data_IF_477060905553
#
_entry.id   IF_477060905553
#
_cell.length_a   1.000
_cell.length_b   1.000
_cell.length_c   1.000
_cell.angle_alpha   90.00
_cell.angle_beta   90.00
_cell.angle_gamma   90.00
#
_symmetry.space_group_name_H-M   'P 1'
#
loop_
_entity.id
_entity.type
_entity.pdbx_description
1 polymer ?
#
# COMPACT_ATOMS: atom_id res chain seq x y z
N UNK A 1 -28.47 16.41 59.65
CA UNK A 1 -29.24 16.97 58.24
C UNK A 1 -28.04 16.53 57.33
N UNK A 2 -28.04 15.33 56.47
CA UNK A 2 -27.38 14.67 55.75
C UNK A 2 -28.14 15.46 54.22
N UNK A 3 -27.06 15.95 53.70
CA UNK A 3 -27.22 16.62 52.31
C UNK A 3 -27.56 15.22 51.38
N UNK A 4 -28.36 14.86 50.06
CA UNK A 4 -28.14 13.99 49.61
C UNK A 4 -26.97 14.27 47.64
N UNK A 5 -26.41 13.78 47.72
CA UNK A 5 -25.53 13.08 46.98
C UNK A 5 -26.02 13.47 45.25
N UNK A 6 -25.89 14.48 44.45
CA UNK A 6 -25.99 14.22 43.26
C UNK A 6 -25.22 13.44 42.11
N UNK A 7 -25.58 12.19 41.69
CA UNK A 7 -25.09 11.32 40.57
C UNK A 7 -24.96 12.20 39.53
N UNK A 8 -23.93 11.83 39.17
CA UNK A 8 -23.03 12.75 37.59
C UNK A 8 -24.22 11.95 36.47
N UNK A 9 -24.25 12.90 35.73
CA UNK A 9 -25.39 12.74 34.47
C UNK A 9 -23.80 12.12 33.41
N UNK A 10 -24.18 11.43 33.38
CA UNK A 10 -23.85 10.32 31.99
C UNK A 10 -23.60 11.36 30.58
N UNK A 11 -22.89 12.04 30.08
CA UNK A 11 -23.21 12.03 28.74
C UNK A 11 -22.82 11.68 27.95
N UNK A 12 -23.75 10.68 27.27
CA UNK A 12 -23.67 9.87 26.17
C UNK A 12 -23.08 10.27 24.83
N UNK A 13 -22.09 10.40 24.66
CA UNK A 13 -21.42 10.79 22.82
C UNK A 13 -21.54 9.89 22.26
N UNK A 14 -23.05 10.19 21.62
CA UNK A 14 -23.84 9.02 20.92
C UNK A 14 -22.56 9.55 19.37
N UNK A 15 -21.40 8.89 18.67
CA UNK A 15 -20.69 9.28 17.80
C UNK A 15 -21.87 8.52 16.88
N UNK A 16 -22.12 9.74 16.25
CA UNK A 16 -22.79 9.69 14.77
C UNK A 16 -22.04 9.37 13.85
N UNK A 17 -21.77 7.60 13.62
CA UNK A 17 -21.13 7.28 12.38
C UNK A 17 -21.68 7.82 11.04
N UNK A 18 -21.33 9.10 10.44
CA UNK A 18 -21.57 9.32 9.08
C UNK A 18 -21.44 7.98 7.96
N UNK A 19 -22.33 8.40 7.42
CA UNK A 19 -22.61 6.97 6.33
C UNK A 19 -21.84 7.73 5.00
N UNK A 20 -20.99 6.14 5.02
CA UNK A 20 -19.61 7.05 3.69
C UNK A 20 -20.28 7.44 2.73
N UNK A 21 -19.74 8.35 2.47
CA UNK A 21 -20.13 9.19 0.89
C UNK A 21 -20.34 8.47 -0.13
N UNK A 22 -20.85 8.52 -0.71
CA UNK A 22 -21.06 7.41 -2.29
C UNK A 22 -19.95 7.07 -2.86
N UNK A 23 -19.63 6.35 -3.58
CA UNK A 23 -18.26 6.19 -4.08
C UNK A 23 -18.88 7.06 -5.98
N UNK A 24 -17.74 8.03 -6.26
CA UNK A 24 -18.11 8.37 -7.92
C UNK A 24 -17.28 8.63 -8.72
N UNK A 25 -16.92 8.21 -9.91
CA UNK A 25 -16.55 8.14 -11.21
C UNK A 25 -16.28 9.27 -11.46
N UNK A 26 -15.27 9.67 -12.15
CA UNK A 26 -15.09 10.84 -13.07
C UNK A 26 -14.99 9.95 -14.50
N UNK A 27 -15.12 11.11 -15.61
CA UNK A 27 -15.20 11.01 -16.61
C UNK A 27 -14.20 11.28 -17.54
N UNK A 28 -13.90 11.04 -19.23
CA UNK A 28 -13.13 11.31 -19.53
C UNK A 28 -13.61 13.04 -20.29
N UNK A 29 -12.53 14.10 -20.97
CA UNK A 29 -11.41 14.25 -19.83
C UNK A 29 -11.42 14.21 -18.65
N UNK A 30 -10.41 13.51 -17.93
CA UNK A 30 -10.49 13.48 -16.26
C UNK A 30 -10.02 15.02 -15.85
N UNK A 31 -10.94 15.07 -14.73
CA UNK A 31 -10.77 16.48 -14.11
C UNK A 31 -9.39 16.45 -13.24
N UNK A 32 -9.05 17.37 -12.99
CA UNK A 32 -7.70 17.73 -12.81
C UNK A 32 -7.74 18.10 -10.82
N UNK A 33 -7.41 17.38 -10.11
CA UNK A 33 -6.89 17.46 -8.86
C UNK A 33 -7.15 18.96 -8.96
N UNK A 34 -7.74 19.34 -7.45
CA UNK A 34 -7.24 20.64 -7.55
C UNK A 34 -6.52 21.00 -6.25
N UNK A 35 -6.37 19.97 -5.44
CA UNK A 35 -5.10 19.76 -4.28
C UNK A 35 -4.22 19.29 -4.70
N UNK A 36 -3.76 18.78 -5.57
CA UNK A 36 -2.76 17.76 -6.22
C UNK A 36 -1.66 19.15 -6.52
N UNK A 37 -0.26 19.00 -6.51
CA UNK A 37 0.80 19.87 -7.32
C UNK A 37 2.07 18.67 -7.42
N UNK A 38 3.07 19.17 -8.44
CA UNK A 38 3.95 18.57 -8.68
C UNK A 38 5.54 19.87 -8.08
N UNK A 39 5.78 19.15 -7.37
CA UNK A 39 7.22 20.37 -6.45
C UNK A 39 8.08 19.46 -7.59
N UNK A 40 8.89 19.93 -7.81
CA UNK A 40 10.61 20.19 -8.59
C UNK A 40 11.63 20.77 -7.75
N UNK A 41 12.13 19.32 -7.12
CA UNK A 41 13.77 19.86 -6.56
C UNK A 41 14.95 19.94 -7.19
N UNK A 42 15.00 19.11 -8.43
CA UNK A 42 15.52 18.40 -9.04
C UNK A 42 15.84 18.33 -10.57
N UNK A 43 16.51 18.71 -11.18
CA UNK A 43 16.62 19.32 -13.03
C UNK A 43 16.06 17.53 -13.84
N UNK A 44 16.38 16.59 -12.52
CA UNK A 44 16.65 15.41 -13.27
C UNK A 44 15.34 14.68 -13.18
N UNK A 45 14.51 15.64 -12.51
CA UNK A 45 12.87 14.97 -12.39
C UNK A 45 12.40 15.18 -14.05
N UNK A 46 12.63 16.06 -14.72
CA UNK A 46 12.17 16.28 -15.99
C UNK A 46 11.95 15.42 -16.81
N UNK A 47 13.29 14.44 -16.52
CA UNK A 47 13.47 13.01 -17.25
C UNK A 47 12.48 12.15 -17.04
N UNK A 48 11.53 12.19 -15.77
CA UNK A 48 10.51 11.15 -15.55
C UNK A 48 9.12 12.02 -15.75
N UNK A 49 9.03 12.89 -15.44
CA UNK A 49 7.47 14.07 -15.69
C UNK A 49 7.49 15.09 -16.33
N UNK A 50 6.45 15.05 -17.39
CA UNK A 50 6.46 16.46 -18.08
C UNK A 50 6.33 17.52 -16.90
N UNK A 51 6.97 18.54 -17.66
CA UNK A 51 6.59 20.43 -16.84
C UNK A 51 5.01 20.35 -16.76
N UNK A 52 4.66 20.36 -17.68
CA UNK A 52 2.82 20.36 -17.88
C UNK A 52 2.56 19.68 -17.05
N UNK A 53 3.08 18.05 -16.90
CA UNK A 53 1.82 17.05 -16.53
C UNK A 53 1.22 17.69 -15.06
N UNK A 54 -0.22 16.78 -15.49
CA UNK A 54 -1.17 16.86 -14.60
C UNK A 54 -1.58 16.06 -13.84
N UNK A 55 -2.31 16.05 -12.72
CA UNK A 55 -2.88 14.99 -11.41
C UNK A 55 -3.93 14.87 -11.83
N UNK A 56 -4.62 13.76 -12.49
CA UNK A 56 -6.14 13.77 -12.48
C UNK A 56 -6.90 12.62 -11.56
N UNK A 57 -8.55 13.13 -11.31
CA UNK A 57 -8.62 12.56 -10.33
C UNK A 57 -9.49 11.79 -10.66
N UNK A 58 -9.79 10.29 -10.67
CA UNK A 58 -10.42 9.02 -11.42
C UNK A 58 -11.61 8.94 -10.52
N UNK A 59 -12.02 9.03 -9.37
CA UNK A 59 -12.19 9.11 -8.47
C UNK A 59 -13.04 9.71 -7.02
N UNK A 60 -13.64 9.38 -6.44
CA UNK A 60 -13.52 9.59 -4.98
C UNK A 60 -14.59 9.17 -4.07
N UNK A 61 -14.78 9.30 -3.04
CA UNK A 61 -15.35 8.47 -1.71
C UNK A 61 -15.08 6.95 -1.13
N UNK A 62 -13.39 6.80 -1.19
CA UNK A 62 -13.33 5.63 -0.59
C UNK A 62 -12.88 5.86 1.08
N UNK A 63 -13.13 4.91 1.37
CA UNK A 63 -12.62 5.13 3.34
C UNK A 63 -11.37 5.45 3.40
N UNK A 64 -10.59 4.10 3.19
CA UNK A 64 -9.46 4.45 2.92
C UNK A 64 -8.61 2.90 1.59
N UNK A 65 -8.56 4.01 0.32
CA UNK A 65 -7.99 3.36 -0.55
C UNK A 65 -6.31 3.20 -0.52
N UNK A 66 -6.31 1.57 -0.92
CA UNK A 66 -5.10 1.17 -0.97
C UNK A 66 -4.63 0.09 -2.01
N UNK A 67 -3.26 -0.45 -1.72
CA UNK A 67 -2.70 -1.93 -2.88
C UNK A 67 -3.11 -1.62 -4.21
N UNK A 68 -2.95 -0.61 -4.83
CA UNK A 68 -3.80 -0.49 -6.49
C UNK A 68 -2.47 -1.21 -7.24
N UNK A 69 -3.17 -2.23 -8.24
CA UNK A 69 -2.53 -2.44 -9.25
C UNK A 69 -2.75 -2.89 -10.87
N UNK A 70 -2.42 -2.30 -11.48
CA UNK A 70 -2.79 -2.67 -13.17
C UNK A 70 -2.99 -4.12 -12.96
N UNK A 71 -4.12 -4.38 -13.46
CA UNK A 71 -4.12 -6.28 -14.21
C UNK A 71 -4.78 -5.78 -15.60
N UNK A 72 -3.45 -6.09 -16.39
CA UNK A 72 -3.31 -6.42 -18.36
C UNK A 72 -4.89 -7.72 -18.18
N UNK A 73 -4.87 -8.52 -17.77
CA UNK A 73 -6.10 -9.63 -18.53
C UNK A 73 -7.69 -8.26 -17.85
N UNK A 74 -7.33 -7.91 -17.36
CA UNK A 74 -8.89 -7.20 -17.09
C UNK A 74 -8.45 -5.88 -17.76
N UNK A 75 -7.43 -5.09 -18.44
CA UNK A 75 -7.33 -3.72 -18.55
C UNK A 75 -7.77 -2.49 -17.91
N UNK A 76 -7.51 -2.92 -16.18
CA UNK A 76 -8.21 -1.69 -15.61
C UNK A 76 -7.18 -2.29 -14.68
N UNK A 77 -7.08 -1.14 -13.29
CA UNK A 77 -6.68 -0.81 -12.30
C UNK A 77 -7.48 -1.76 -11.18
N UNK A 78 -7.40 -2.59 -10.07
CA UNK A 78 -7.52 -3.09 -8.80
C UNK A 78 -6.92 -2.20 -7.86
N UNK A 79 -7.67 -1.86 -6.69
CA UNK A 79 -7.44 -1.82 -5.49
C UNK A 79 -8.36 -2.01 -4.29
N UNK A 80 -8.20 -1.50 -3.45
CA UNK A 80 -8.42 -2.26 -1.57
C UNK A 80 -9.38 -0.64 -1.64
N UNK A 81 -9.89 -1.07 -0.56
CA UNK A 81 -11.11 -0.04 0.66
C UNK A 81 -10.57 -0.72 1.72
N UNK A 82 -9.82 -0.94 2.41
CA UNK A 82 -9.29 -1.39 3.33
C UNK A 82 -10.38 -1.96 4.67
N UNK A 83 -11.16 -0.96 4.94
CA UNK A 83 -12.56 -1.00 6.10
C UNK A 83 -13.54 -1.35 5.64
N UNK A 84 -14.20 -1.16 3.80
CA UNK A 84 -14.92 -1.45 3.57
C UNK A 84 -15.03 -3.16 3.20
N UNK A 85 -13.86 -3.73 3.36
CA UNK A 85 -13.45 -5.10 2.71
C UNK A 85 -13.88 -5.39 1.67
N UNK A 86 -13.49 -4.41 0.41
CA UNK A 86 -13.68 -4.53 -0.58
C UNK A 86 -12.54 -4.37 -1.33
N UNK A 87 -12.47 -4.94 -3.25
CA UNK A 87 -11.62 -4.43 -4.01
C UNK A 87 -12.20 -3.99 -5.13
N UNK A 88 -11.81 -3.07 -5.66
CA UNK A 88 -12.37 -1.78 -6.38
C UNK A 88 -11.40 -1.97 -7.67
N UNK A 89 -12.79 -2.38 -9.09
CA UNK A 89 -11.77 -1.89 -10.29
C UNK A 89 -11.66 -0.49 -10.59
N UNK A 90 -11.03 0.10 -10.97
CA UNK A 90 -11.35 1.18 -12.46
C UNK A 90 -11.06 0.99 -13.83
N UNK A 91 -11.71 1.33 -14.29
CA UNK A 91 -11.61 0.95 -15.74
C UNK A 91 -12.03 2.18 -16.70
N UNK A 92 -10.86 2.45 -17.74
CA UNK A 92 -10.94 3.81 -18.41
C UNK A 92 -12.27 3.44 -19.34
N UNK A 93 -13.39 4.64 -19.31
CA UNK A 93 -14.50 5.09 -19.94
C UNK A 93 -15.33 3.87 -19.56
N UNK A 94 -15.15 3.34 -18.44
CA UNK A 94 -16.54 2.35 -17.53
C UNK A 94 -16.57 2.69 -15.92
N UNK A 95 -15.61 3.79 -15.83
CA UNK A 95 -15.22 4.03 -14.30
C UNK A 95 -14.98 2.82 -13.44
N UNK A 96 -15.88 3.51 -11.93
CA UNK A 96 -15.26 2.22 -10.75
C UNK A 96 -16.75 1.52 -10.49
N UNK A 97 -16.23 0.17 -10.21
CA UNK A 97 -17.36 -0.80 -9.57
C UNK A 97 -16.30 -1.58 -8.71
N UNK A 98 -17.49 -2.59 -8.07
CA UNK A 98 -16.81 -3.56 -7.08
C UNK A 98 -16.37 -4.79 -8.09
N UNK A 99 -14.85 -5.29 -7.30
CA UNK A 99 -14.71 -6.41 -8.41
C UNK A 99 -14.38 -7.37 -7.23
N UNK A 100 -14.49 -7.17 -6.06
CA UNK A 100 -14.49 -8.27 -5.03
C UNK A 100 -15.02 -8.06 -3.97
N UNK A 101 -15.82 -8.61 -3.33
CA UNK A 101 -16.34 -8.63 -1.84
C UNK A 101 -17.03 -9.74 -0.87
N UNK A 102 -16.46 -10.38 -0.09
CA UNK A 102 -15.21 -9.71 0.71
C UNK A 102 -14.16 -10.35 0.30
N UNK A 103 -12.91 -9.37 0.40
CA UNK A 103 -11.72 -9.38 -0.08
C UNK A 103 -10.62 -10.04 0.95
N UNK A 104 -10.61 -9.69 2.68
CA UNK A 104 -10.05 -9.66 3.47
C UNK A 104 -10.68 -11.03 4.17
N UNK A 105 -11.64 -10.08 5.27
CA UNK A 105 -12.24 -11.01 6.28
C UNK A 105 -13.16 -11.51 5.77
N UNK A 106 -12.76 -13.17 5.95
CA UNK A 106 -14.24 -14.12 5.49
C UNK A 106 -15.35 -14.73 6.32
N UNK A 107 -15.04 -14.01 7.89
CA UNK A 107 -16.40 -14.31 8.68
C UNK A 107 -17.50 -13.53 9.10
N UNK A 108 -18.06 -13.87 10.17
CA UNK A 108 -19.21 -13.15 10.29
C UNK A 108 -19.04 -12.16 10.91
N UNK A 109 -18.42 -11.63 12.10
CA UNK A 109 -17.88 -11.12 13.23
C UNK A 109 -16.62 -10.31 13.23
N UNK A 110 -16.39 -8.96 13.10
CA UNK A 110 -14.91 -8.54 13.30
C UNK A 110 -14.71 -7.06 14.14
N UNK A 111 -14.07 -7.68 15.03
CA UNK A 111 -13.79 -6.27 15.58
C UNK A 111 -12.60 -5.22 15.82
N UNK A 112 -12.42 -4.56 14.62
CA UNK A 112 -11.55 -3.66 14.17
C UNK A 112 -11.91 -3.51 13.26
N UNK A 113 -11.04 -2.48 12.53
CA UNK A 113 -11.54 -1.30 11.67
C UNK A 113 -11.79 -1.44 10.13
N UNK A 114 -9.88 -2.04 10.05
CA UNK A 114 -9.06 -3.04 8.49
C UNK A 114 -9.66 -4.28 8.52
N UNK A 115 -10.64 -4.47 7.87
CA UNK A 115 -10.78 -5.97 8.02
C UNK A 115 -10.70 -6.58 6.45
N UNK A 116 -10.35 -5.50 5.60
CA UNK A 116 -10.40 -6.13 4.58
C UNK A 116 -9.24 -6.31 3.83
N UNK A 117 -9.05 -6.53 2.04
CA UNK A 117 -7.69 -6.47 1.72
C UNK A 117 -6.94 -5.72 1.77
N UNK A 118 -5.26 -5.66 1.71
CA UNK A 118 -4.91 -4.04 1.69
C UNK A 118 -3.75 -4.35 0.42
N UNK A 119 -2.31 -4.95 0.75
CA UNK A 119 -1.78 -4.78 -0.78
C UNK A 119 -2.48 -5.96 -1.62
N UNK A 120 -2.19 -5.42 -2.91
CA UNK A 120 -2.48 -6.51 -4.17
C UNK A 120 -0.96 -6.65 -5.14
N UNK A 121 -1.22 -8.11 -5.58
CA UNK A 121 -0.36 -8.39 -6.64
C UNK A 121 -0.35 -9.39 -7.42
N UNK A 122 -0.13 -10.05 -8.71
CA UNK A 122 -0.33 -10.84 -9.53
C UNK A 122 0.85 -11.74 -9.04
N UNK A 123 0.82 -13.44 -9.49
CA UNK A 123 1.69 -14.24 -9.07
C UNK A 123 2.23 -14.21 -10.87
N UNK A 124 3.39 -15.19 -11.36
CA UNK A 124 3.68 -15.20 -11.97
C UNK A 124 2.71 -16.08 -13.04
N UNK A 125 1.61 -16.73 -12.83
CA UNK A 125 0.37 -17.25 -13.69
C UNK A 125 -0.67 -15.95 -14.40
N UNK A 126 -0.75 -14.80 -13.48
CA UNK A 126 -1.50 -13.39 -13.24
C UNK A 126 -2.82 -13.78 -12.19
N UNK A 127 -2.16 -14.34 -11.29
CA UNK A 127 -3.70 -14.79 -10.62
C UNK A 127 -3.12 -13.61 -9.29
N UNK A 128 -4.44 -13.48 -8.76
CA UNK A 128 -4.87 -12.09 -8.04
C UNK A 128 -4.26 -12.64 -6.79
N UNK A 129 -2.90 -12.45 -5.89
CA UNK A 129 -2.36 -12.48 -4.70
C UNK A 129 -2.61 -11.21 -3.66
N UNK A 130 -2.98 -11.29 -2.67
CA UNK A 130 -3.27 -10.25 -1.66
C UNK A 130 -3.64 -11.20 -0.15
N UNK A 131 -3.13 -9.54 0.37
CA UNK A 131 -2.60 -9.64 1.87
C UNK A 131 -4.26 -9.40 2.36
N UNK A 132 -4.76 -10.75 2.96
CA UNK A 132 -6.11 -10.15 4.07
C UNK A 132 -5.94 -9.81 5.50
N UNK A 133 -5.95 -8.54 5.91
CA UNK A 133 -6.24 -8.22 7.33
C UNK A 133 -6.93 -9.21 8.01
N UNK A 134 -8.06 -9.12 7.54
CA UNK A 134 -9.29 -10.00 8.66
C UNK A 134 -8.77 -11.26 8.80
N UNK A 135 -8.49 -12.17 8.04
CA UNK A 135 -8.00 -13.73 7.90
C UNK A 135 -6.05 -13.46 8.28
N UNK A 136 -5.69 -12.86 8.49
CA UNK A 136 -4.65 -12.35 8.89
C UNK A 136 -3.26 -13.71 8.10
N UNK A 137 -3.83 -13.59 6.66
CA UNK A 137 -2.83 -14.42 5.70
C UNK A 137 -2.86 -13.89 4.51
N UNK A 138 -1.73 -14.15 3.98
CA UNK A 138 -1.84 -14.00 2.55
C UNK A 138 -2.02 -15.23 1.90
N UNK A 139 -3.33 -14.62 0.70
CA UNK A 139 -4.19 -15.32 0.03
C UNK A 139 -4.05 -15.17 -1.68
N UNK A 140 -4.20 -16.45 -2.27
CA UNK A 140 -4.31 -16.20 -3.42
C UNK A 140 -5.89 -16.20 -3.86
N UNK A 141 -6.77 -15.33 -5.06
CA UNK A 141 -8.13 -15.28 -5.13
C UNK A 141 -8.11 -16.91 -6.30
N UNK A 142 -9.15 -17.85 -5.75
CA UNK A 142 -9.23 -19.25 -6.46
C UNK A 142 -9.34 -19.13 -8.06
N UNK A 143 -9.32 -20.19 -8.76
CA UNK A 143 -9.05 -20.12 -10.39
C UNK A 143 -10.47 -19.76 -10.66
N UNK A 144 -11.71 -19.66 -9.62
CA UNK A 144 -13.07 -19.98 -10.05
C UNK A 144 -13.34 -18.80 -9.93
N UNK A 145 -12.87 -18.27 -9.45
CA UNK A 145 -12.67 -16.64 -8.44
C UNK A 145 -13.88 -17.03 -7.28
N UNK A 146 -14.04 -18.10 -6.89
CA UNK A 146 -15.27 -18.37 -5.57
C UNK A 146 -14.53 -18.57 -4.31
N UNK A 147 -13.86 -18.10 -3.74
CA UNK A 147 -12.73 -18.47 -2.85
C UNK A 147 -11.27 -17.76 -2.95
N UNK A 148 -10.91 -17.96 -2.02
CA UNK A 148 -9.26 -17.82 -1.57
C UNK A 148 -8.65 -19.10 -1.16
N UNK A 149 -7.37 -19.65 -1.86
CA UNK A 149 -6.52 -20.77 -1.50
C UNK A 149 -5.35 -19.78 -0.23
N UNK A 150 -5.03 -20.57 0.65
CA UNK A 150 -3.98 -19.90 1.42
C UNK A 150 -2.86 -19.84 1.27
N UNK A 151 -2.10 -19.04 0.95
CA UNK A 151 -0.14 -19.07 0.31
C UNK A 151 0.37 -18.90 1.77
N UNK A 152 0.11 -18.66 2.28
CA UNK A 152 0.79 -18.58 3.87
C UNK A 152 -0.06 -17.72 4.92
N UNK A 153 -0.12 -18.45 6.49
CA UNK A 153 -1.08 -17.95 7.45
C UNK A 153 0.14 -17.60 8.81
N UNK A 154 0.90 -19.13 8.60
CA UNK A 154 1.87 -18.85 9.82
C UNK A 154 2.64 -18.72 9.98
N UNK A 155 4.34 -18.61 11.04
CA UNK A 155 5.39 -18.47 10.88
C UNK A 155 5.29 -18.69 12.69
N UNK A 156 6.64 -20.47 12.64
CA UNK A 156 6.91 -20.68 13.46
C UNK A 156 5.32 -21.35 14.39
N UNK A 157 4.41 -21.62 14.10
CA UNK A 157 3.43 -21.61 15.12
C UNK A 157 2.19 -21.09 14.99
N UNK A 158 2.77 -19.77 15.04
CA UNK A 158 1.70 -18.73 15.48
C UNK A 158 1.19 -17.81 14.05
N UNK A 159 0.32 -17.49 13.94
CA UNK A 159 -0.70 -16.79 12.63
C UNK A 159 0.14 -14.80 12.78
N UNK A 160 0.29 -14.78 11.91
CA UNK A 160 1.02 -13.61 11.06
C UNK A 160 0.13 -12.78 11.76
N UNK A 161 0.63 -10.87 12.22
CA UNK A 161 -0.53 -9.95 12.52
C UNK A 161 -1.24 -9.63 11.32
N UNK A 162 -1.35 -9.18 10.52
CA UNK A 162 -1.81 -8.47 9.23
C UNK A 162 -1.01 -8.44 7.90
N UNK A 163 -0.72 -9.25 7.25
CA UNK A 163 -0.07 -8.69 6.47
C UNK A 163 -0.43 -7.82 5.39
N UNK A 164 0.29 -6.84 5.51
CA UNK A 164 -0.02 -5.36 4.54
C UNK A 164 0.24 -5.24 3.25
N UNK A 165 1.58 -5.34 2.78
CA UNK A 165 1.94 -5.32 1.62
C UNK A 165 2.78 -6.12 1.03
N UNK A 166 3.13 -6.68 -0.34
CA UNK A 166 3.68 -7.77 -1.01
C UNK A 166 4.49 -7.60 -2.88
N UNK A 167 5.37 -8.08 -2.57
CA UNK A 167 5.65 -8.60 -3.67
C UNK A 167 6.40 -9.88 -3.87
N UNK A 168 6.32 -10.04 -5.89
CA UNK A 168 7.50 -11.60 -6.37
C UNK A 168 8.27 -10.79 -6.76
N UNK A 169 9.28 -11.74 -6.69
CA UNK A 169 10.51 -11.15 -7.16
C UNK A 169 10.08 -12.30 -8.63
N UNK A 170 11.04 -12.41 -9.95
CA UNK A 170 11.27 -13.24 -11.09
C UNK A 170 10.98 -14.88 -11.38
N UNK A 171 11.74 -14.96 -9.87
CA UNK A 171 12.05 -16.39 -9.13
C UNK A 171 10.65 -16.64 -8.44
N UNK A 172 9.56 -16.26 -8.14
CA UNK A 172 8.82 -16.23 -7.75
C UNK A 172 8.56 -16.72 -6.38
N UNK A 173 9.94 -15.94 -5.60
CA UNK A 173 9.39 -15.84 -4.36
C UNK A 173 8.69 -14.45 -4.05
N UNK A 174 7.80 -14.65 -2.74
CA UNK A 174 6.92 -13.73 -2.24
C UNK A 174 7.64 -13.16 -0.78
N UNK A 175 7.50 -12.05 -1.17
CA UNK A 175 8.10 -11.23 -0.09
C UNK A 175 6.55 -10.29 0.67
N UNK A 176 6.93 -10.19 1.63
CA UNK A 176 5.33 -9.38 2.58
C UNK A 176 6.37 -8.81 3.81
N UNK A 177 5.06 -7.45 3.75
CA UNK A 177 5.26 -7.80 5.17
C UNK A 177 4.09 -7.64 6.40
N UNK A 178 4.40 -7.45 7.99
CA UNK A 178 3.53 -8.07 8.88
C UNK A 178 3.17 -7.25 9.95
N UNK A 179 2.93 -6.04 9.59
CA UNK A 179 2.74 -4.96 10.51
C UNK A 179 1.19 -5.66 11.29
N UNK A 180 0.65 -4.76 12.26
CA UNK A 180 -0.63 -4.95 13.31
C UNK A 180 -1.72 -4.23 13.00
N UNK A 181 -1.73 -3.41 11.59
CA UNK A 181 -2.99 -2.10 11.47
C UNK A 181 -4.12 -3.49 11.73
N UNK A 182 -4.32 -4.42 10.99
CA UNK A 182 -5.53 -4.89 10.41
C UNK A 182 -5.60 -5.96 11.72
N UNK A 183 -4.98 -5.66 12.83
CA UNK A 183 -5.54 -6.28 14.03
C UNK A 183 -6.55 -6.48 14.21
N UNK A 184 -8.11 -7.50 14.79
CA UNK A 184 -8.78 -7.23 15.91
C UNK A 184 -7.94 -6.54 17.16
N UNK A 185 -9.05 -6.22 17.55
CA UNK A 185 -8.25 -5.28 18.68
C UNK A 185 -8.71 -6.00 20.24
N UNK A 186 -9.50 -7.30 20.32
CA UNK A 186 -9.32 -8.30 21.15
C UNK A 186 -8.36 -9.55 20.80
N UNK A 187 -7.76 -9.40 19.61
CA UNK A 187 -6.67 -10.51 19.67
C UNK A 187 -5.36 -10.03 20.09
N UNK A 188 -4.32 -10.67 20.51
CA UNK A 188 -3.27 -10.64 20.69
C UNK A 188 -2.13 -10.89 19.73
N UNK A 189 -1.14 -10.19 19.52
CA UNK A 189 0.01 -10.47 18.82
C UNK A 189 0.37 -12.40 18.76
N UNK A 190 0.34 -13.19 17.90
CA UNK A 190 1.59 -14.47 18.14
C UNK A 190 3.10 -14.85 17.53
N UNK A 191 3.40 -13.89 17.17
CA UNK A 191 4.50 -13.75 16.33
C UNK A 191 5.28 -12.36 17.20
N UNK A 192 6.14 -12.64 18.24
CA UNK A 192 6.86 -11.38 19.01
C UNK A 192 7.47 -10.04 18.22
N UNK A 193 7.23 -10.25 17.17
CA UNK A 193 7.71 -8.87 16.25
C UNK A 193 6.98 -8.91 15.05
N UNK A 194 6.86 -7.94 14.42
CA UNK A 194 6.61 -7.02 13.01
C UNK A 194 7.93 -7.38 12.27
N UNK A 195 7.95 -7.85 11.05
CA UNK A 195 8.60 -8.27 10.42
C UNK A 195 8.40 -8.07 8.64
N UNK A 196 9.48 -8.84 8.15
CA UNK A 196 9.61 -8.46 6.44
C UNK A 196 9.65 -9.96 6.50
N UNK A 197 8.95 -10.64 5.48
CA UNK A 197 9.02 -12.44 5.65
C UNK A 197 9.66 -12.63 3.85
N UNK A 198 9.69 -13.70 3.73
CA UNK A 198 10.23 -14.23 2.70
C UNK A 198 9.74 -15.87 1.90
N UNK A 199 8.57 -15.65 1.25
CA UNK A 199 8.51 -17.51 1.05
C UNK A 199 9.23 -17.86 -0.32
N UNK A 200 9.76 -18.57 -0.26
CA UNK A 200 10.55 -19.07 -1.44
C UNK A 200 9.67 -19.92 -2.72
N UNK A 201 9.72 -19.80 -3.50
CA UNK A 201 9.33 -21.02 -4.00
C UNK A 201 9.19 -22.33 -4.15
N UNK A 202 10.19 -22.96 -3.41
CA UNK A 202 10.48 -23.95 -2.64
C UNK A 202 9.65 -24.00 -1.46
N UNK A 203 8.25 -23.33 -1.42
CA UNK A 203 7.62 -23.24 -0.09
C UNK A 203 8.71 -22.92 1.40
N UNK A 204 9.55 -22.64 1.41
CA UNK A 204 10.45 -22.35 2.54
C UNK A 204 10.24 -20.76 3.06
N UNK A 205 9.86 -20.66 4.38
CA UNK A 205 9.46 -19.32 4.72
C UNK A 205 10.59 -18.62 5.26
N UNK A 206 11.32 -18.06 5.59
CA UNK A 206 12.22 -17.27 6.05
C UNK A 206 12.03 -15.29 6.04
N UNK A 207 12.60 -15.06 7.30
CA UNK A 207 12.54 -13.75 8.07
C UNK A 207 13.71 -12.63 7.43
N UNK A 208 12.92 -11.86 6.59
CA UNK A 208 14.37 -10.80 6.37
C UNK A 208 14.70 -9.54 7.01
N UNK A 209 13.28 -9.43 8.19
CA UNK A 209 14.32 -8.12 8.64
C UNK A 209 13.13 -8.88 10.32
N UNK A 210 13.64 -8.65 11.44
CA UNK A 210 13.00 -8.32 12.89
C UNK A 210 12.84 -7.19 13.73
N UNK A 211 13.65 -6.06 13.03
CA UNK A 211 14.19 -5.03 13.72
C UNK A 211 13.16 -3.95 13.19
N UNK A 212 12.03 -3.93 12.92
CA UNK A 212 10.78 -2.98 12.39
C UNK A 212 9.70 -2.80 12.98
N UNK A 213 9.55 -1.35 13.28
CA UNK A 213 8.18 -1.19 13.61
C UNK A 213 7.63 -0.57 12.33
N UNK A 214 6.11 -1.13 12.26
CA UNK A 214 5.30 -1.01 11.41
C UNK A 214 6.02 -1.07 9.65
N UNK A 215 6.08 -2.29 9.65
CA UNK A 215 7.00 -2.19 7.91
C UNK A 215 5.69 -2.27 7.32
N UNK A 216 5.92 -1.70 5.87
CA UNK A 216 4.70 -0.92 4.92
C UNK A 216 4.99 -2.00 3.68
N UNK A 217 5.12 -0.61 2.53
CA UNK A 217 5.28 -0.73 1.79
C UNK A 217 6.94 -1.70 1.38
N UNK A 218 6.68 -2.50 0.28
CA UNK A 218 7.97 -2.99 -0.36
C UNK A 218 8.34 -3.46 -1.64
N UNK A 219 9.58 -3.02 -1.76
CA UNK A 219 9.91 -3.47 -3.72
C UNK A 219 11.22 -3.40 -3.93
N UNK A 220 11.58 -4.52 -5.32
CA UNK A 220 13.10 -4.86 -5.28
C UNK A 220 13.22 -3.51 -6.43
N UNK A 221 14.96 -3.73 -6.57
CA UNK A 221 15.38 -2.90 -7.31
C UNK A 221 14.81 -3.64 -8.70
N UNK A 222 15.78 -3.39 -9.65
CA UNK A 222 14.86 -3.76 -11.55
C UNK A 222 15.84 -4.96 -11.76
N UNK A 223 17.16 -4.94 -10.83
CA UNK A 223 18.62 -5.90 -10.84
C UNK A 223 17.92 -7.22 -9.28
N UNK A 224 17.11 -7.16 -8.55
CA UNK A 224 16.77 -7.70 -7.70
C UNK A 224 17.67 -8.07 -6.19
N UNK A 225 18.26 -7.02 -6.68
CA UNK A 225 19.56 -7.14 -5.54
C UNK A 225 19.17 -6.70 -4.15
N UNK A 226 17.96 -5.54 -4.23
CA UNK A 226 18.03 -4.63 -3.48
C UNK A 226 16.40 -4.66 -2.87
N UNK A 227 15.79 -4.68 -1.43
CA UNK A 227 14.71 -4.59 -1.14
C UNK A 227 14.66 -3.31 -0.36
N UNK A 228 14.00 -2.71 -0.86
CA UNK A 228 13.14 -1.49 -0.68
C UNK A 228 12.10 -1.58 0.74
N UNK A 229 12.28 -1.08 2.38
CA UNK A 229 11.27 -1.57 2.99
C UNK A 229 10.66 -0.07 3.15
N UNK A 230 9.20 0.19 3.31
CA UNK A 230 9.04 1.63 4.40
C UNK A 230 8.78 0.76 5.69
N UNK A 231 8.82 2.18 6.58
CA UNK A 231 8.06 2.22 8.19
C UNK A 231 7.26 3.11 7.93
N UNK A 232 5.97 3.18 8.24
CA UNK A 232 5.23 4.39 8.80
C UNK A 232 5.42 4.42 9.80
N UNK A 233 6.83 4.28 10.82
CA UNK A 233 6.44 4.85 12.06
C UNK A 233 6.41 6.29 12.14
N UNK A 234 5.49 6.72 12.84
CA UNK A 234 4.82 8.23 12.77
C UNK A 234 5.98 9.48 13.15
N UNK A 235 6.58 9.00 14.00
CA UNK A 235 7.87 9.59 14.34
C UNK A 235 9.26 9.71 13.72
N UNK A 236 9.62 8.83 13.09
CA UNK A 236 10.61 8.37 12.51
C UNK A 236 10.41 7.39 10.89
N UNK A 237 9.65 8.04 10.08
CA UNK A 237 9.54 7.46 8.53
C UNK A 237 11.02 7.48 8.28
N UNK A 238 10.81 6.29 7.41
CA UNK A 238 12.08 5.70 6.80
C UNK A 238 11.91 4.71 5.46
N UNK A 239 12.80 4.35 4.96
CA UNK A 239 12.47 3.91 3.86
C UNK A 239 14.11 3.05 3.88
N UNK A 240 14.19 1.84 4.79
CA UNK A 240 15.19 1.08 4.40
C UNK A 240 15.17 -0.01 3.27
N UNK A 241 17.14 0.03 2.77
CA UNK A 241 17.38 -1.04 1.94
C UNK A 241 17.66 -1.90 2.39
N UNK A 242 17.69 -3.29 1.84
CA UNK A 242 18.55 -4.25 2.48
C UNK A 242 19.27 -5.05 0.58
N UNK A 243 20.31 -5.15 1.01
CA UNK A 243 21.27 -5.97 0.29
C UNK A 243 20.82 -7.35 0.04
N UNK A 244 20.41 -7.83 -0.99
CA UNK A 244 20.23 -9.77 -1.00
C UNK A 244 21.67 -10.04 -1.74
N UNK A 245 21.49 -11.34 -1.04
CA UNK A 245 22.54 -12.70 -1.45
C UNK A 245 21.73 -13.24 -2.79
N UNK A 246 21.91 -14.19 -3.29
CA UNK A 246 21.84 -14.99 -4.40
C UNK A 246 20.56 -15.88 -3.52
N UNK A 247 20.55 -16.18 -2.61
CA UNK A 247 19.80 -17.23 -1.93
C UNK A 247 18.75 -16.71 -1.01
N UNK A 248 18.55 -15.29 -0.96
CA UNK A 248 17.56 -14.88 -0.39
C UNK A 248 17.71 -13.99 0.90
N UNK A 249 19.15 -14.62 1.22
CA UNK A 249 19.02 -14.04 2.74
C UNK A 249 19.88 -12.48 2.60
N UNK A 250 19.51 -11.53 3.87
CA UNK A 250 20.18 -10.32 4.04
C UNK A 250 21.60 -10.37 4.21
N UNK A 251 22.38 -9.61 3.28
CA UNK A 251 24.04 -9.04 3.41
C UNK A 251 24.09 -8.02 3.97
N UNK A 252 23.39 -7.17 3.79
CA UNK A 252 23.56 -5.68 5.19
C UNK A 252 22.25 -4.74 4.39
N UNK A 253 22.26 -3.52 5.89
CA UNK A 253 21.00 -3.07 5.51
C UNK A 253 21.46 -1.58 5.95
N UNK A 254 21.07 -0.81 5.23
CA UNK A 254 21.08 1.13 5.70
C UNK A 254 19.69 1.61 5.20
N UNK A 255 19.32 2.55 6.38
CA UNK A 255 18.59 3.42 6.04
C UNK A 255 18.65 4.57 4.58
N UNK A 256 17.68 4.14 3.86
CA UNK A 256 18.26 4.98 2.34
C UNK A 256 17.54 5.75 2.43
N UNK A 257 16.63 6.51 2.89
CA UNK A 257 15.75 7.50 2.81
C UNK A 257 15.34 7.61 4.17
N UNK A 258 15.46 8.83 4.71
CA UNK A 258 15.45 9.80 5.84
C UNK A 258 13.85 10.64 5.85
N UNK A 259 13.00 10.39 5.99
CA UNK A 259 11.49 11.70 5.99
C UNK A 259 11.48 12.70 7.20
N UNK A 260 12.64 12.65 7.80
CA UNK A 260 11.63 13.24 9.30
C UNK A 260 11.98 14.89 8.92
N UNK A 261 12.29 15.09 8.24
CA UNK A 261 12.92 16.90 7.74
C UNK A 261 11.55 16.80 7.03
N UNK A 262 10.70 15.82 6.23
CA UNK A 262 9.45 16.82 5.44
C UNK A 262 8.28 16.06 6.32
N UNK A 263 7.99 15.30 7.81
CA UNK A 263 7.25 15.55 8.85
C UNK A 263 7.56 16.75 9.24
N UNK A 264 8.54 17.28 9.86
CA UNK A 264 8.84 18.28 10.71
C UNK A 264 8.26 19.53 10.17
N UNK A 265 8.28 19.55 8.99
CA UNK A 265 7.51 20.27 7.88
C UNK A 265 6.04 20.85 7.65
N UNK A 266 5.41 20.05 8.46
CA UNK A 266 4.05 19.51 8.72
C UNK A 266 3.74 18.83 7.51
N UNK A 267 3.71 18.20 6.43
CA UNK A 267 3.29 17.45 5.60
C UNK A 267 2.85 16.06 6.03
N UNK A 268 1.51 15.69 5.75
CA UNK A 268 0.64 15.00 5.99
C UNK A 268 1.10 13.54 5.50
N UNK A 269 1.10 12.36 6.02
CA UNK A 269 1.04 10.94 5.64
C UNK A 269 2.70 10.59 6.20
N UNK A 270 2.87 9.16 5.86
CA UNK A 270 4.04 8.73 5.90
C UNK A 270 4.81 7.75 4.60
N UNK A 271 5.79 7.00 4.86
CA UNK A 271 6.02 6.24 4.25
C UNK A 271 5.08 4.92 4.58
N UNK A 272 4.42 4.80 3.03
CA UNK A 272 3.68 3.30 3.07
C UNK A 272 3.83 2.73 1.85
N UNK A 273 2.97 2.51 1.01
CA UNK A 273 3.19 2.08 -0.44
C UNK A 273 4.23 2.49 -1.25
N UNK A 274 5.05 1.60 -1.79
CA UNK A 274 6.27 2.20 -2.90
C UNK A 274 5.83 1.14 -4.25
N UNK A 275 6.86 1.96 -5.46
CA UNK A 275 7.32 0.99 -6.40
C UNK A 275 8.32 1.30 -7.05
N UNK A 276 9.03 0.69 -8.01
CA UNK A 276 10.53 1.18 -8.53
C UNK A 276 10.34 1.43 -9.69
N UNK A 277 10.67 2.24 -10.86
CA UNK A 277 10.96 2.28 -11.93
C UNK A 277 11.99 1.63 -12.61
N UNK A 278 11.84 1.63 -14.17
CA UNK A 278 12.95 0.64 -14.75
C UNK A 278 14.48 1.62 -14.69
N UNK A 279 14.77 2.55 -14.13
CA UNK A 279 15.85 3.50 -13.99
C UNK A 279 16.54 3.57 -12.42
N UNK A 280 15.27 2.42 -11.63
CA UNK A 280 15.84 2.38 -10.13
C UNK A 280 15.49 3.68 -9.70
N UNK A 281 14.50 4.25 -9.57
CA UNK A 281 14.04 5.44 -8.69
C UNK A 281 12.88 4.63 -7.75
N UNK A 282 12.88 5.18 -7.08
CA UNK A 282 12.02 4.80 -6.22
C UNK A 282 10.34 6.02 -6.13
N UNK A 283 9.73 5.35 -6.08
CA UNK A 283 8.11 6.36 -6.68
C UNK A 283 7.54 5.45 -4.92
N UNK A 284 7.21 6.31 -4.15
CA UNK A 284 6.88 5.90 -2.61
C UNK A 284 6.07 7.02 -2.11
N UNK A 285 5.00 6.85 -1.39
CA UNK A 285 4.24 7.63 -0.31
C UNK A 285 5.25 7.78 0.60
N UNK A 286 5.07 9.31 1.11
CA UNK A 286 5.65 9.72 2.41
C UNK A 286 5.28 10.86 2.58
N UNK A 287 5.93 11.83 3.60
CA UNK A 287 5.06 13.03 3.72
C UNK A 287 4.92 13.72 2.76
N UNK A 288 3.31 14.74 2.83
CA UNK A 288 2.95 15.36 1.49
C UNK A 288 2.76 14.75 0.32
N UNK A 289 2.70 13.27 -0.01
CA UNK A 289 1.99 12.74 -0.89
C UNK A 289 3.06 11.42 -1.59
N UNK A 290 3.61 11.66 -2.91
CA UNK A 290 4.74 10.48 -3.20
C UNK A 290 6.11 11.25 -3.97
N UNK A 291 6.95 10.70 -2.95
CA UNK A 291 8.46 11.34 -3.58
C UNK A 291 9.03 10.59 -4.48
N UNK A 292 9.76 11.24 -5.35
CA UNK A 292 10.31 10.69 -6.57
C UNK A 292 11.94 10.63 -5.59
N UNK A 293 12.74 9.58 -5.86
CA UNK A 293 13.96 9.46 -5.27
C UNK A 293 14.80 8.53 -5.81
N UNK A 294 15.99 9.53 -5.96
CA UNK A 294 16.84 8.12 -7.21
C UNK A 294 17.57 7.17 -6.55
N UNK A 295 18.16 6.43 -7.31
CA UNK A 295 18.70 5.15 -6.93
C UNK A 295 20.10 5.68 -5.51
N UNK A 296 20.48 6.77 -6.21
CA UNK A 296 21.57 7.25 -4.95
C UNK A 296 21.12 7.97 -3.52
N UNK A 297 19.65 7.70 -3.47
CA UNK A 297 18.94 8.53 -2.41
C UNK A 297 19.01 10.08 -2.61
N UNK A 298 18.73 10.34 -3.40
CA UNK A 298 18.49 11.57 -3.97
C UNK A 298 17.32 12.29 -4.08
N UNK A 299 16.32 12.89 -3.39
CA UNK A 299 15.12 13.36 -3.69
C UNK A 299 14.55 14.51 -4.85
N UNK A 300 14.48 13.81 -5.63
CA UNK A 300 14.18 14.64 -6.98
C UNK A 300 13.19 15.77 -6.83
N UNK A 301 12.03 15.21 -6.38
CA UNK A 301 11.02 15.97 -5.93
C UNK A 301 9.07 15.10 -6.11
N UNK A 302 8.32 15.60 -5.76
CA UNK A 302 7.24 15.22 -4.82
C UNK A 302 5.94 15.50 -5.52
N UNK A 303 5.23 14.56 -5.87
CA UNK A 303 3.35 14.95 -6.26
C UNK A 303 2.94 14.89 -4.65
N UNK A 304 2.62 15.98 -4.87
CA UNK A 304 2.02 17.00 -3.64
C UNK A 304 0.16 16.40 -3.56
N UNK A 305 -0.10 15.73 -2.78
CA UNK A 305 -1.20 14.99 -3.44
C UNK A 305 -2.51 15.98 -2.17
N UNK A 306 -2.26 16.70 -1.66
CA UNK A 306 -2.91 17.49 -0.43
C UNK A 306 -3.94 16.35 0.75
N UNK A 307 -3.43 15.07 0.53
CA UNK A 307 -3.96 14.11 1.22
C UNK A 307 -2.91 13.45 2.33
N UNK A 308 -2.87 12.34 3.01
CA UNK A 308 -2.14 11.05 3.23
C UNK A 308 -2.42 10.33 1.96
N UNK A 309 -1.45 9.93 1.45
CA UNK A 309 -1.14 8.85 0.01
C UNK A 309 -1.29 7.35 0.82
N UNK A 310 -1.79 6.42 0.62
CA UNK A 310 -1.65 4.84 1.46
C UNK A 310 -0.64 4.39 -0.20
N UNK A 311 -0.94 4.59 -1.10
CA UNK A 311 -0.02 3.59 -1.94
C UNK A 311 -0.06 3.81 -3.01
N UNK A 312 0.93 3.61 -4.15
CA UNK A 312 0.81 3.43 -5.65
C UNK A 312 1.44 2.35 -6.64
N UNK A 313 0.79 2.22 -7.67
CA UNK A 313 0.69 1.84 -8.86
C UNK A 313 1.72 2.26 -10.45
N UNK A 314 2.40 1.53 -11.22
CA UNK A 314 2.70 1.99 -12.62
C UNK A 314 1.61 0.58 -13.31
N UNK A 315 1.10 1.27 -14.50
CA UNK A 315 -0.50 0.36 -14.87
C UNK A 315 -0.37 1.13 -16.68
N UNK A 316 -1.29 0.50 -17.18
CA UNK A 316 -1.78 0.71 -18.47
C UNK A 316 -1.05 -0.20 -19.28
N UNK A 317 -1.30 -0.21 -20.34
CA UNK A 317 -0.75 -1.19 -21.43
C UNK A 317 1.09 -0.80 -22.10
N UNK A 318 1.39 0.37 -22.02
CA UNK A 318 2.43 0.78 -21.91
C UNK A 318 3.33 1.01 -20.23
N UNK A 319 2.76 0.79 -19.27
CA UNK A 319 3.33 1.12 -17.93
C UNK A 319 3.41 2.83 -17.98
N UNK A 320 3.38 3.41 -18.07
CA UNK A 320 3.93 4.39 -17.89
C UNK A 320 2.94 5.41 -17.85
N UNK A 321 1.65 5.10 -16.82
CA UNK A 321 0.89 5.80 -16.06
C UNK A 321 1.35 5.59 -14.63
N UNK A 322 1.20 6.42 -13.76
CA UNK A 322 1.51 6.40 -12.37
C UNK A 322 0.10 6.54 -11.67
N UNK A 323 -0.66 5.63 -11.00
CA UNK A 323 -1.83 5.38 -10.35
C UNK A 323 -1.54 5.69 -8.58
N UNK A 324 -1.95 6.67 -8.21
CA UNK A 324 -2.04 6.56 -6.51
C UNK A 324 -3.14 7.06 -5.77
N UNK A 325 -3.22 5.77 -4.50
CA UNK A 325 -4.48 5.84 -3.91
C UNK A 325 -4.16 6.85 -2.75
N UNK A 326 -4.80 7.80 -2.93
CA UNK A 326 -5.01 8.88 -2.12
C UNK A 326 -5.88 9.51 -1.23
N UNK A 327 -6.17 8.73 0.48
CA UNK A 327 -7.33 8.51 1.19
C UNK A 327 -8.70 8.46 0.29
N UNK A 328 -9.38 9.14 0.51
CA UNK A 328 -10.79 9.32 0.14
C UNK A 328 -10.39 9.11 -1.81
N UNK A 329 -9.56 9.70 -2.36
CA UNK A 329 -9.28 8.93 -4.00
C UNK A 329 -8.37 8.57 -4.47
N UNK A 330 -8.74 7.96 -5.54
CA UNK A 330 -8.09 7.54 -6.69
C UNK A 330 -7.60 8.40 -7.90
N UNK A 331 -6.07 8.85 -8.24
CA UNK A 331 -5.67 9.94 -8.53
C UNK A 331 -4.41 8.99 -9.64
N UNK A 332 -4.44 9.60 -11.35
CA UNK A 332 -3.14 9.38 -12.05
C UNK A 332 -2.35 10.32 -12.23
N UNK A 333 -1.28 10.27 -13.22
CA UNK A 333 -0.87 10.96 -13.59
C UNK A 333 0.35 10.33 -14.69
N UNK A 334 0.38 10.88 -15.99
CA UNK A 334 0.84 10.60 -17.32
C UNK A 334 2.77 10.59 -16.89
N UNK A 335 3.76 9.71 -17.02
CA UNK A 335 5.06 10.18 -16.59
C UNK A 335 5.63 9.45 -17.92
N UNK A 336 7.29 9.76 -17.49
CA UNK A 336 7.99 9.51 -19.58
C UNK A 336 8.84 8.06 -18.71
N UNK A 337 8.71 7.42 -17.78
CA UNK A 337 9.46 6.39 -17.24
C UNK A 337 8.06 5.56 -17.78
N UNK A 338 8.73 4.15 -16.69
CA UNK A 338 7.82 3.14 -16.72
C UNK A 338 8.01 2.05 -15.75
N UNK A 339 6.94 1.44 -14.97
CA UNK A 339 7.49 0.64 -13.38
C UNK A 339 8.34 -0.31 -14.22
N UNK A 340 9.21 -1.21 -13.36
CA UNK A 340 10.37 -1.77 -13.57
C UNK A 340 9.43 -2.78 -13.77
N UNK A 341 9.25 -4.02 -14.73
CA UNK A 341 8.51 -4.95 -15.31
C UNK A 341 8.96 -5.82 -14.05
N UNK A 342 8.03 -6.92 -13.46
CA UNK A 342 7.67 -8.29 -12.91
C UNK A 342 7.43 -8.92 -13.65
#
# INVERSE_FOLDING_TARGET
>A
MKLPLLAPAALSFAMLTAAPAPITSSSAPYPKDTKATIERLDPALDALLDSGATIENLGSGFNWSEGPIWVPALNALLFSDVPENRVYRWKDGEGISVHLEPSGFTGTQYNGRERGSNGLTLDAQGRLTLCQHGDRRVARLAADGKGFETVVDKFEGGRFNSPNDLCFDKSGNLFFTDPPYGMPSDVKQEIPFQGVFRLGADGKLTVIARDMHRPNGLALSPDEKTLYVASSEGKEPWIKAYALNADGSVASSHIFFDGSALLKQGRRGAFDGLKVDVHGNLWTTGPGGVLIISPEGKHLGSILTGRATANCAFGDADHQTFYMTADEALLRVRTKTKGAAR
#
